data_IF_053258829131
#
_entry.id   IF_053258829131
#
_cell.length_a   1.000
_cell.length_b   1.000
_cell.length_c   1.000
_cell.angle_alpha   90.00
_cell.angle_beta   90.00
_cell.angle_gamma   90.00
#
_symmetry.space_group_name_H-M   'P 1'
#
loop_
_entity.id
_entity.type
_entity.pdbx_description
1 polymer ?
#
# COMPACT_ATOMS: atom_id res chain seq x y z
N UNK A 1 -10.16 -15.37 -16.87
CA UNK A 1 -10.84 -14.27 -15.43
C UNK A 1 -9.90 -15.55 -14.37
N UNK A 2 -9.50 -17.03 -13.99
CA UNK A 2 -8.72 -17.05 -12.67
C UNK A 2 -7.34 -16.34 -12.32
N UNK A 3 -6.65 -15.95 -13.55
CA UNK A 3 -6.24 -14.95 -13.22
C UNK A 3 -6.06 -13.53 -12.58
N UNK A 4 -7.08 -12.83 -12.82
CA UNK A 4 -7.47 -11.19 -12.62
C UNK A 4 -8.07 -11.98 -11.57
N UNK A 5 -9.34 -12.98 -11.07
CA UNK A 5 -9.45 -12.99 -9.38
C UNK A 5 -8.29 -12.80 -8.57
N UNK A 6 -7.21 -14.20 -8.22
CA UNK A 6 -5.80 -14.11 -8.07
C UNK A 6 -5.22 -12.71 -8.22
N UNK A 7 -5.34 -11.73 -9.25
CA UNK A 7 -4.77 -10.78 -8.96
C UNK A 7 -5.42 -9.28 -7.92
N UNK A 8 -6.22 -9.71 -8.32
CA UNK A 8 -7.78 -8.66 -7.37
C UNK A 8 -7.38 -9.79 -5.89
N UNK A 9 -7.49 -10.97 -5.38
CA UNK A 9 -7.25 -11.33 -4.33
C UNK A 9 -6.01 -10.72 -3.74
N UNK A 10 -4.36 -10.82 -4.70
CA UNK A 10 -3.05 -10.27 -3.91
C UNK A 10 -3.38 -9.00 -3.68
N UNK A 11 -4.42 -8.18 -4.81
CA UNK A 11 -4.52 -6.87 -4.18
C UNK A 11 -5.04 -6.40 -3.35
N UNK A 12 -5.95 -6.97 -2.88
CA UNK A 12 -6.46 -6.74 -1.94
C UNK A 12 -6.12 -7.37 -0.27
N UNK A 13 -4.87 -8.19 -0.34
CA UNK A 13 -3.99 -8.55 0.33
C UNK A 13 -3.05 -7.52 0.64
N UNK A 14 -2.62 -6.66 -0.76
CA UNK A 14 -1.20 -5.49 -0.63
C UNK A 14 -2.30 -4.35 -0.14
N UNK A 15 -3.52 -4.35 -0.22
CA UNK A 15 -4.60 -3.10 0.35
C UNK A 15 -4.49 -3.42 1.46
N UNK A 16 -4.82 -4.33 2.53
CA UNK A 16 -5.13 -4.68 3.51
C UNK A 16 -3.59 -4.30 4.49
N UNK A 17 -2.53 -4.56 3.65
CA UNK A 17 -0.93 -4.32 4.36
C UNK A 17 -0.68 -3.00 4.24
N UNK A 18 -1.33 -2.01 3.17
CA UNK A 18 -0.88 -1.08 3.54
C UNK A 18 -1.84 0.29 4.31
N UNK A 19 -3.20 -0.14 4.75
CA UNK A 19 -4.39 -0.02 5.08
C UNK A 19 -3.52 -0.01 6.94
N UNK A 20 -3.40 -0.66 7.33
CA UNK A 20 -2.24 -1.09 8.59
C UNK A 20 -1.70 0.08 8.98
N UNK A 21 -0.35 0.46 8.38
CA UNK A 21 0.33 1.28 8.49
C UNK A 21 -0.60 2.84 8.53
N UNK A 22 -1.73 2.71 7.56
CA UNK A 22 -2.10 4.08 7.36
C UNK A 22 -3.17 4.43 8.90
N UNK A 23 -3.33 3.55 9.35
CA UNK A 23 -4.58 3.41 10.43
C UNK A 23 -3.63 3.82 12.08
N UNK A 24 -2.29 3.57 12.14
CA UNK A 24 -1.22 3.58 12.59
C UNK A 24 -0.69 5.24 12.80
N UNK A 25 -0.58 6.12 11.82
CA UNK A 25 -0.79 7.53 11.83
C UNK A 25 -1.74 8.23 12.71
N UNK A 26 -2.66 7.90 12.81
CA UNK A 26 -3.42 8.30 12.89
C UNK A 26 -4.29 7.98 14.70
N UNK A 27 -3.22 6.72 15.18
CA UNK A 27 -3.11 6.97 16.86
C UNK A 27 -2.57 7.93 17.09
N UNK A 28 -1.54 7.71 16.53
CA UNK A 28 -0.01 8.85 17.14
C UNK A 28 -0.33 10.64 16.69
N UNK A 29 -1.65 11.20 16.31
CA UNK A 29 -1.67 12.40 15.71
C UNK A 29 -1.68 13.63 16.95
N UNK A 30 -1.89 12.99 18.56
CA UNK A 30 -1.88 14.11 19.20
C UNK A 30 -0.68 14.21 20.16
N UNK A 31 0.42 13.57 19.93
CA UNK A 31 1.79 13.76 20.57
C UNK A 31 3.02 14.04 19.59
N UNK A 32 3.23 15.54 19.84
CA UNK A 32 4.22 16.51 19.48
C UNK A 32 5.93 15.72 19.99
N UNK A 33 5.61 14.56 19.62
CA UNK A 33 7.20 14.19 20.02
C UNK A 33 7.75 13.94 18.38
N UNK A 34 9.13 14.44 18.68
CA UNK A 34 10.00 14.64 17.32
C UNK A 34 10.28 12.58 16.95
N UNK A 35 10.30 11.82 17.86
CA UNK A 35 10.32 10.15 17.12
C UNK A 35 9.15 10.20 16.20
N UNK A 36 7.55 10.57 17.03
CA UNK A 36 6.63 10.09 16.38
C UNK A 36 6.42 10.66 15.09
N UNK A 37 6.91 11.95 14.43
CA UNK A 37 6.75 12.43 13.19
C UNK A 37 7.56 11.46 12.17
N UNK A 38 9.11 11.31 12.73
CA UNK A 38 10.04 10.36 12.35
C UNK A 38 9.34 9.29 11.69
N UNK A 39 8.71 8.31 12.81
CA UNK A 39 7.95 7.19 12.34
C UNK A 39 7.18 7.33 11.43
N UNK A 40 6.19 8.51 11.31
CA UNK A 40 5.17 8.61 10.99
C UNK A 40 5.99 8.73 8.86
N UNK A 41 6.89 9.81 8.67
CA UNK A 41 7.37 9.82 7.47
C UNK A 41 8.16 8.62 7.02
N UNK A 42 8.43 7.50 7.92
CA UNK A 42 9.35 6.48 7.26
C UNK A 42 7.54 5.50 6.94
N UNK A 43 7.10 5.45 7.73
CA UNK A 43 5.39 4.63 7.37
C UNK A 43 5.19 5.44 6.31
N UNK A 44 5.04 6.70 5.58
CA UNK A 44 4.48 7.39 4.26
C UNK A 44 5.59 6.60 3.26
N UNK A 45 7.09 7.09 3.71
CA UNK A 45 7.92 6.53 2.23
C UNK A 45 7.76 4.58 2.24
N UNK A 46 7.47 4.14 2.96
CA UNK A 46 7.14 2.33 2.89
C UNK A 46 5.67 2.29 2.59
N UNK A 47 4.85 3.08 2.56
CA UNK A 47 3.53 3.13 1.56
C UNK A 47 3.45 3.36 0.60
N UNK A 48 4.55 4.63 -0.20
CA UNK A 48 4.23 4.77 -1.28
C UNK A 48 5.31 3.86 -2.14
N UNK A 49 6.11 3.41 -1.57
CA UNK A 49 7.00 2.34 -2.21
C UNK A 49 6.22 1.16 -2.88
N UNK A 50 5.42 1.12 -1.85
CA UNK A 50 4.46 -0.32 -1.91
C UNK A 50 3.14 0.34 -2.58
N UNK A 51 2.51 1.24 -3.08
CA UNK A 51 1.46 1.79 -3.94
C UNK A 51 2.35 1.30 -5.04
N UNK A 52 3.52 2.18 -5.54
CA UNK A 52 3.95 2.27 -6.84
C UNK A 52 4.18 0.71 -7.53
N UNK A 53 4.73 -0.18 -6.22
CA UNK A 53 5.00 -1.26 -7.20
C UNK A 53 3.17 -2.28 -7.16
N UNK A 54 2.62 -2.21 -6.52
CA UNK A 54 0.97 -2.49 -6.81
C UNK A 54 0.42 -1.75 -7.99
N UNK A 55 0.69 -0.39 -8.07
CA UNK A 55 0.22 0.18 -9.60
C UNK A 55 1.12 -0.80 -10.84
N UNK A 56 2.37 -0.93 -10.84
CA UNK A 56 2.76 -1.35 -11.61
C UNK A 56 2.49 -2.64 -12.05
N UNK A 57 2.42 -3.40 -10.51
CA UNK A 57 2.02 -5.17 -10.97
C UNK A 57 0.52 -4.87 -11.73
N UNK A 58 -1.21 -4.28 -11.05
CA UNK A 58 -1.92 -4.20 -11.79
C UNK A 58 -1.84 -3.84 -13.49
N UNK A 59 -1.17 -2.90 -13.46
CA UNK A 59 -0.76 -1.94 -14.99
C UNK A 59 -0.12 -2.88 -15.67
N UNK A 60 0.61 -3.89 -15.70
CA UNK A 60 1.29 -4.80 -16.28
C UNK A 60 0.06 -6.08 -16.44
N UNK A 61 0.06 -6.28 -15.32
CA UNK A 61 -1.58 -7.48 -15.22
C UNK A 61 -2.67 -7.27 -16.52
N UNK A 62 -2.96 -5.66 -16.42
CA UNK A 62 -3.91 -5.48 -16.94
C UNK A 62 -4.01 -5.41 -18.73
N UNK A 63 -2.20 -4.91 -19.10
CA UNK A 63 -1.29 -4.66 -20.16
C UNK A 63 -1.58 -6.34 -20.92
N UNK A 64 -1.09 -7.35 -20.07
CA UNK A 64 -1.26 -8.77 -20.66
C UNK A 64 -2.43 -9.44 -20.52
N UNK A 65 -3.82 -8.69 -20.69
CA UNK A 65 -5.01 -9.74 -20.67
C UNK A 65 -5.46 -8.92 -21.37
N UNK A 66 -4.58 -7.57 -22.22
CA UNK A 66 -5.36 -6.90 -23.50
C UNK A 66 -4.84 -7.47 -24.78
N UNK A 67 -3.38 -8.71 -24.76
CA UNK A 67 -3.02 -9.51 -25.67
C UNK A 67 -3.90 -10.62 -25.80
#
# INVERSE_FOLDING_TARGET
>A
MEDLKQSLKGLGWYDLFFIVPMFLLFVYLPNYNFITIFINIVIIIFFSIGLILTTHIIIDKIKSNTK
#
